data_IF_453522439444
#
_entry.id   IF_453522439444
#
_cell.length_a   1.000
_cell.length_b   1.000
_cell.length_c   1.000
_cell.angle_alpha   90.00
_cell.angle_beta   90.00
_cell.angle_gamma   90.00
#
_symmetry.space_group_name_H-M   'P 1'
#
loop_
_entity.id
_entity.type
_entity.pdbx_description
1 polymer ?
#
# COMPACT_ATOMS: atom_id res chain seq x y z
N UNK A 1 9.30 3.54 11.02
CA UNK A 1 8.11 3.11 10.32
C UNK A 1 8.43 2.06 9.46
N UNK A 2 8.87 2.06 8.52
CA UNK A 2 9.30 1.47 7.29
C UNK A 2 9.46 -0.01 7.44
N UNK A 3 10.38 -0.34 8.50
CA UNK A 3 10.84 -1.80 9.38
C UNK A 3 9.57 -2.69 9.54
N UNK A 4 8.53 -2.14 9.77
CA UNK A 4 7.66 -3.68 10.10
C UNK A 4 6.70 -3.91 9.09
N UNK A 5 6.67 -3.01 7.78
CA UNK A 5 6.06 -3.20 6.34
C UNK A 5 7.03 -3.81 4.86
N UNK A 6 8.35 -3.78 4.96
CA UNK A 6 9.19 -4.72 4.12
C UNK A 6 9.85 -5.23 4.39
N UNK A 7 10.38 -6.32 3.53
CA UNK A 7 11.33 -7.05 3.74
C UNK A 7 12.63 -6.24 3.39
N UNK A 8 13.39 -6.22 4.53
CA UNK A 8 14.51 -5.52 4.28
C UNK A 8 15.81 -6.04 3.80
N UNK A 9 16.75 -5.28 3.02
CA UNK A 9 17.31 -5.62 2.12
C UNK A 9 16.85 -5.74 0.52
N UNK A 10 17.63 -6.53 -0.32
CA UNK A 10 17.23 -5.80 -1.64
C UNK A 10 16.23 -6.84 -2.04
N UNK A 11 15.62 -6.14 -2.90
CA UNK A 11 14.33 -6.76 -3.90
C UNK A 11 14.04 -8.50 -4.17
N UNK A 12 13.22 -9.15 -4.16
CA UNK A 12 13.58 -10.73 -4.77
C UNK A 12 13.36 -10.57 -6.57
N UNK A 13 14.17 -11.24 -6.99
CA UNK A 13 14.15 -10.97 -8.53
C UNK A 13 12.95 -11.32 -9.27
N UNK A 14 13.28 -10.77 -11.09
CA UNK A 14 12.19 -10.94 -11.53
C UNK A 14 11.34 -11.87 -11.98
N UNK A 15 11.87 -13.15 -11.87
CA UNK A 15 11.38 -14.20 -12.21
C UNK A 15 10.44 -14.81 -10.67
N UNK A 16 10.97 -14.68 -9.78
CA UNK A 16 10.25 -14.65 -8.31
C UNK A 16 8.78 -13.97 -8.05
N UNK A 17 9.13 -12.64 -8.94
CA UNK A 17 7.70 -11.96 -9.06
C UNK A 17 6.74 -12.70 -9.86
N UNK A 18 7.32 -13.15 -11.17
CA UNK A 18 6.20 -14.30 -12.04
C UNK A 18 5.96 -15.54 -11.31
N UNK A 19 6.79 -16.13 -10.56
CA UNK A 19 6.43 -17.01 -9.62
C UNK A 19 5.35 -16.75 -8.64
N UNK A 20 4.99 -15.56 -8.16
CA UNK A 20 4.02 -15.01 -7.46
C UNK A 20 3.12 -14.57 -7.96
N UNK A 21 3.04 -15.06 -9.38
CA UNK A 21 1.49 -14.43 -9.94
C UNK A 21 1.82 -12.97 -10.20
N UNK A 22 2.68 -12.18 -9.71
CA UNK A 22 2.74 -10.63 -9.98
C UNK A 22 2.99 -10.07 -11.47
N UNK A 23 1.86 -9.53 -11.73
CA UNK A 23 1.86 -8.74 -13.46
C UNK A 23 3.09 -7.53 -12.74
N UNK A 24 4.12 -7.28 -13.66
CA UNK A 24 5.13 -6.28 -13.54
C UNK A 24 4.43 -4.87 -14.26
N UNK A 25 4.19 -3.71 -13.50
CA UNK A 25 3.21 -2.89 -14.30
C UNK A 25 4.62 -1.51 -14.11
N UNK A 26 4.81 -0.92 -15.12
CA UNK A 26 6.22 0.22 -15.95
C UNK A 26 5.47 1.62 -14.49
N UNK A 27 5.99 1.76 -13.80
CA UNK A 27 5.41 3.79 -13.13
C UNK A 27 7.26 4.13 -12.75
N UNK A 28 6.91 5.57 -13.68
CA UNK A 28 8.07 6.28 -13.83
C UNK A 28 8.51 7.07 -12.03
N UNK A 29 7.17 7.49 -11.33
CA UNK A 29 7.79 7.86 -10.34
C UNK A 29 8.55 6.61 -8.89
N UNK A 30 9.51 7.34 -8.32
CA UNK A 30 10.51 6.50 -8.21
C UNK A 30 9.84 6.21 -6.90
N UNK A 31 8.69 6.88 -6.20
CA UNK A 31 7.87 6.77 -5.01
C UNK A 31 7.58 5.40 -4.90
N UNK A 32 6.84 4.77 -6.35
CA UNK A 32 6.12 3.64 -7.00
C UNK A 32 7.15 2.71 -7.45
N UNK A 33 8.23 2.74 -6.97
CA UNK A 33 9.46 1.50 -7.64
C UNK A 33 9.36 0.60 -6.55
N UNK A 34 8.97 -0.59 -6.81
CA UNK A 34 8.79 -2.21 -6.07
C UNK A 34 7.54 -1.70 -4.66
N UNK A 35 6.48 -1.33 -5.31
CA UNK A 35 5.40 -0.97 -4.26
C UNK A 35 4.74 -1.94 -5.07
N UNK A 36 4.14 -2.70 -3.96
CA UNK A 36 2.97 -4.31 -4.92
C UNK A 36 1.75 -3.94 -4.09
N UNK A 37 0.57 -4.61 -4.73
CA UNK A 37 -0.91 -4.53 -4.28
C UNK A 37 -1.34 -5.62 -5.27
N UNK A 38 -2.09 -6.45 -4.38
CA UNK A 38 -3.00 -7.58 -5.35
C UNK A 38 -1.31 -8.34 -5.47
N UNK A 39 -1.62 -8.73 -7.22
CA UNK A 39 -0.96 -9.21 -7.87
C UNK A 39 -0.70 -8.84 -8.70
N UNK A 40 0.08 -6.99 -8.79
CA UNK A 40 0.77 -6.29 -9.43
C UNK A 40 1.94 -5.98 -8.29
N UNK A 41 3.05 -5.51 -9.26
CA UNK A 41 3.73 -4.69 -8.70
C UNK A 41 4.42 -3.77 -9.99
N UNK A 42 4.92 -2.50 -9.04
CA UNK A 42 5.06 -1.72 -9.66
C UNK A 42 7.00 -1.35 -9.75
N UNK A 43 7.52 -1.23 -11.25
CA UNK A 43 8.64 -1.00 -11.47
C UNK A 43 9.08 -0.18 -12.42
N UNK A 44 9.35 1.28 -11.55
CA UNK A 44 10.62 2.06 -12.43
C UNK A 44 11.50 1.40 -13.20
N UNK A 45 11.37 1.61 -14.64
CA UNK A 45 12.56 1.14 -15.92
C UNK A 45 13.34 1.54 -15.85
N UNK A 46 14.53 1.03 -15.62
CA UNK A 46 16.08 1.45 -15.63
C UNK A 46 16.63 2.08 -16.50
N UNK A 47 16.83 3.69 -16.39
CA UNK A 47 17.17 4.43 -17.64
C UNK A 47 18.37 4.35 -17.80
N UNK A 48 19.29 3.97 -19.41
CA UNK A 48 20.15 3.22 -19.96
C UNK A 48 21.57 4.79 -19.21
N UNK A 49 20.80 6.18 -19.32
CA UNK A 49 22.13 6.81 -18.81
C UNK A 49 22.48 6.38 -17.36
N UNK A 50 21.85 5.40 -16.73
CA UNK A 50 22.58 5.34 -14.80
C UNK A 50 23.42 4.24 -15.27
N UNK A 51 23.88 3.65 -16.92
CA UNK A 51 24.83 3.20 -17.07
C UNK A 51 25.93 3.45 -17.72
N UNK A 52 26.03 5.02 -17.93
CA UNK A 52 26.95 5.78 -18.49
C UNK A 52 27.99 6.37 -17.69
N UNK A 53 28.74 6.36 -17.42
CA UNK A 53 29.50 7.05 -16.64
C UNK A 53 30.06 8.69 -16.63
N UNK A 54 30.40 8.65 -17.65
CA UNK A 54 29.84 10.05 -18.11
C UNK A 54 29.11 11.31 -18.11
N UNK A 55 28.32 10.66 -18.14
CA UNK A 55 27.01 11.24 -17.13
C UNK A 55 26.62 11.35 -15.82
N UNK A 56 27.20 10.29 -15.14
CA UNK A 56 27.43 10.19 -13.51
C UNK A 56 27.71 11.39 -13.21
N UNK A 57 29.15 11.52 -13.78
CA UNK A 57 30.27 12.69 -13.61
C UNK A 57 29.64 13.85 -13.85
N UNK A 58 29.13 13.82 -15.21
CA UNK A 58 28.54 15.45 -15.42
C UNK A 58 27.21 15.82 -14.91
N UNK A 59 26.49 14.96 -14.33
CA UNK A 59 25.03 15.24 -13.78
C UNK A 59 24.50 14.67 -12.76
N UNK A 60 24.92 13.90 -11.62
CA UNK A 60 24.30 13.15 -10.60
C UNK A 60 25.59 13.26 -9.71
N UNK A 61 26.84 13.52 -9.79
CA UNK A 61 28.09 13.02 -8.66
C UNK A 61 28.05 14.49 -8.10
N UNK A 62 27.76 15.58 -8.37
CA UNK A 62 27.66 16.81 -8.12
C UNK A 62 26.54 17.34 -7.35
N UNK A 63 25.24 16.68 -7.32
CA UNK A 63 23.82 16.44 -6.60
C UNK A 63 23.96 14.88 -5.44
N UNK A 64 23.85 15.67 -4.32
CA UNK A 64 24.10 14.49 -3.20
C UNK A 64 22.67 13.70 -3.00
N UNK A 65 21.71 14.39 -3.57
CA UNK A 65 20.74 13.73 -3.66
C UNK A 65 20.10 12.91 -4.65
N UNK A 66 20.35 13.42 -5.64
CA UNK A 66 19.92 12.79 -7.05
C UNK A 66 21.03 11.30 -7.35
N UNK A 67 22.38 11.45 -6.84
CA UNK A 67 23.29 10.26 -6.43
C UNK A 67 22.80 9.33 -5.67
N UNK A 68 22.23 9.62 -4.28
CA UNK A 68 21.72 9.26 -3.49
C UNK A 68 20.45 7.75 -4.05
N UNK A 69 19.39 8.50 -4.87
CA UNK A 69 18.20 8.22 -5.25
C UNK A 69 18.79 7.47 -6.58
N UNK A 70 20.07 7.38 -7.42
CA UNK A 70 20.64 6.88 -8.53
C UNK A 70 20.95 5.38 -7.99
N UNK A 71 21.93 5.64 -6.87
CA UNK A 71 22.63 4.22 -6.24
C UNK A 71 21.75 3.49 -5.74
N UNK A 72 20.35 3.72 -5.20
CA UNK A 72 19.05 3.54 -4.99
C UNK A 72 18.55 2.66 -6.16
N UNK A 73 18.01 3.09 -6.95
CA UNK A 73 17.85 2.40 -8.03
C UNK A 73 18.53 1.49 -8.77
N UNK A 74 20.16 1.68 -8.59
CA UNK A 74 20.49 0.32 -9.13
C UNK A 74 21.10 -0.31 -8.41
N UNK A 75 20.79 -0.10 -6.98
CA UNK A 75 20.67 -1.36 -5.98
C UNK A 75 19.72 -2.24 -5.98
N UNK A 76 18.25 -1.80 -6.02
CA UNK A 76 17.16 -2.51 -6.59
C UNK A 76 17.29 -3.29 -7.90
N UNK A 77 17.96 -2.67 -9.18
CA UNK A 77 18.11 -3.71 -9.89
C UNK A 77 18.78 -5.00 -9.81
N UNK A 78 19.96 -4.50 -8.95
CA UNK A 78 20.78 -5.77 -8.58
C UNK A 78 20.48 -6.71 -7.81
N UNK A 79 19.34 -6.49 -6.92
CA UNK A 79 18.47 -7.54 -6.85
C UNK A 79 17.23 -8.17 -7.03
N UNK A 80 16.61 -7.67 -8.17
CA UNK A 80 15.66 -7.94 -9.30
C UNK A 80 16.43 -8.55 -10.05
N UNK A 81 17.45 -8.31 -11.55
CA UNK A 81 18.22 -9.02 -11.84
C UNK A 81 19.27 -9.97 -11.53
N UNK A 82 19.32 -10.74 -10.94
CA UNK A 82 19.86 -12.21 -10.59
C UNK A 82 20.55 -12.89 -11.33
N UNK A 83 19.80 -13.29 -12.41
CA UNK A 83 19.90 -14.52 -13.11
C UNK A 83 19.88 -14.16 -14.67
N UNK A 84 20.64 -14.71 -15.49
CA UNK A 84 20.04 -14.05 -16.91
C UNK A 84 18.65 -14.30 -17.20
N UNK A 85 17.87 -15.40 -16.67
CA UNK A 85 16.35 -15.17 -17.04
C UNK A 85 15.68 -14.02 -16.16
N UNK A 86 16.16 -13.66 -15.35
CA UNK A 86 15.48 -12.22 -14.75
C UNK A 86 15.72 -10.94 -15.87
N UNK A 87 16.84 -11.20 -16.46
CA UNK A 87 17.28 -9.98 -17.69
C UNK A 87 16.37 -10.21 -18.50
N UNK A 88 15.82 -11.72 -19.38
CA UNK A 88 14.96 -11.76 -20.25
C UNK A 88 13.58 -11.07 -19.71
N UNK A 89 13.51 -11.38 -18.58
CA UNK A 89 12.20 -11.00 -18.43
C UNK A 89 12.03 -9.44 -18.14
N UNK A 90 12.74 -8.77 -17.54
CA UNK A 90 13.29 -7.01 -17.53
C UNK A 90 13.18 -6.63 -18.85
N UNK A 91 13.73 -7.62 -20.40
CA UNK A 91 13.71 -6.78 -21.80
C UNK A 91 12.32 -7.14 -22.29
N UNK A 92 11.28 -8.18 -21.83
CA UNK A 92 9.88 -8.33 -22.09
C UNK A 92 9.16 -7.47 -21.15
N UNK A 93 9.30 -7.11 -19.97
CA UNK A 93 8.51 -6.13 -19.74
C UNK A 93 8.69 -4.67 -19.82
N UNK A 94 9.94 -4.66 -20.68
CA UNK A 94 10.29 -2.88 -20.72
C UNK A 94 11.29 -2.23 -19.93
N UNK A 95 11.51 -2.78 -18.95
CA UNK A 95 12.54 -2.00 -18.20
C UNK A 95 13.81 -1.83 -18.18
N UNK A 96 14.55 -2.67 -19.24
CA UNK A 96 16.01 -2.22 -19.61
C UNK A 96 16.14 -2.61 -20.90
N UNK A 97 17.14 -1.76 -21.60
CA UNK A 97 17.08 -1.71 -23.05
C UNK A 97 17.04 -3.37 -23.63
N UNK A 98 16.67 -3.40 -24.58
CA UNK A 98 16.90 -4.92 -25.19
C UNK A 98 18.10 -5.29 -25.82
N UNK A 99 18.86 -4.47 -26.05
CA UNK A 99 20.44 -4.36 -26.44
C UNK A 99 21.60 -5.05 -25.19
N UNK A 100 20.87 -5.05 -23.90
CA UNK A 100 21.29 -4.95 -23.21
C UNK A 100 22.28 -6.62 -22.40
N UNK A 101 23.42 -6.75 -22.73
CA UNK A 101 24.04 -8.41 -22.64
C UNK A 101 24.10 -8.76 -20.93
N UNK A 102 23.50 -10.12 -20.53
CA UNK A 102 23.79 -10.45 -19.24
C UNK A 102 24.78 -10.36 -18.78
N UNK A 103 26.12 -10.80 -19.53
CA UNK A 103 27.35 -10.83 -19.43
C UNK A 103 28.00 -9.10 -19.04
N UNK A 104 28.11 -7.99 -19.63
CA UNK A 104 27.62 -6.87 -19.57
C UNK A 104 26.98 -6.59 -17.91
N UNK A 105 25.76 -6.99 -18.17
CA UNK A 105 25.11 -6.57 -16.69
C UNK A 105 25.79 -7.43 -15.32
N UNK A 106 26.10 -8.62 -15.44
CA UNK A 106 26.88 -9.28 -14.69
C UNK A 106 28.37 -9.05 -14.15
N UNK A 107 28.59 -8.05 -14.95
CA UNK A 107 29.98 -7.30 -14.43
C UNK A 107 30.08 -6.04 -13.94
N UNK A 108 28.72 -5.42 -14.63
CA UNK A 108 28.53 -4.35 -13.80
C UNK A 108 28.00 -4.05 -12.46
N UNK A 109 26.99 -4.96 -12.41
CA UNK A 109 26.37 -5.71 -10.82
C UNK A 109 27.76 -6.01 -9.74
N UNK A 110 28.51 -6.43 -10.15
CA UNK A 110 29.68 -7.22 -9.63
C UNK A 110 30.72 -6.12 -9.41
N UNK A 111 30.95 -5.05 -10.05
CA UNK A 111 32.09 -3.84 -9.72
C UNK A 111 30.68 -2.55 -8.58
N UNK A 112 29.40 -2.95 -9.16
CA UNK A 112 28.77 -1.79 -8.17
C UNK A 112 28.37 -1.82 -6.98
N UNK A 113 27.88 -3.58 -6.22
CA UNK A 113 27.20 -3.91 -5.39
C UNK A 113 27.99 -3.83 -4.27
N UNK A 114 29.86 -4.04 -4.01
CA UNK A 114 30.10 -3.82 -2.88
C UNK A 114 30.49 -2.24 -2.25
N UNK A 115 30.41 -0.90 -3.32
CA UNK A 115 29.77 0.36 -3.09
C UNK A 115 28.43 0.34 -2.59
N UNK A 116 27.37 -0.15 -3.41
CA UNK A 116 26.07 0.27 -2.51
C UNK A 116 25.50 -0.42 -1.46
N UNK A 117 25.87 0.17 -0.11
CA UNK A 117 25.90 -0.21 0.99
C UNK A 117 24.24 0.86 1.25
N UNK A 118 23.31 -0.53 1.92
CA UNK A 118 21.95 0.52 2.22
C UNK A 118 21.67 0.82 3.77
N UNK A 119 22.90 0.45 3.81
CA UNK A 119 22.95 1.22 5.80
C UNK A 119 23.54 2.77 5.83
N UNK A 120 23.85 2.63 4.89
CA UNK A 120 24.79 4.48 4.76
C UNK A 120 23.99 5.40 3.36
N UNK A 121 23.56 5.82 4.86
CA UNK A 121 22.22 6.99 4.57
C UNK A 121 23.13 8.11 3.77
N UNK A 122 24.42 8.42 3.23
CA UNK A 122 25.42 9.10 2.31
C UNK A 122 25.46 8.50 1.09
N UNK A 123 25.64 7.33 1.15
CA UNK A 123 25.62 6.76 -0.48
C UNK A 123 24.12 6.41 -0.91
N UNK A 124 22.48 5.94 -0.18
CA UNK A 124 21.20 5.78 -0.16
C UNK A 124 20.60 6.41 0.53
N UNK A 125 19.42 6.54 -0.28
CA UNK A 125 18.30 6.85 0.42
C UNK A 125 18.04 5.50 0.88
N UNK A 126 17.56 6.22 2.73
CA UNK A 126 16.79 5.32 3.45
C UNK A 126 15.61 4.06 3.35
N UNK A 127 14.87 4.90 1.78
CA UNK A 127 13.69 4.05 1.25
C UNK A 127 14.10 2.77 0.44
N UNK A 128 15.21 2.91 0.25
CA UNK A 128 15.48 1.47 -0.61
C UNK A 128 16.97 1.05 0.07
N UNK A 129 16.55 0.72 1.83
CA UNK A 129 17.29 -0.21 2.32
C UNK A 129 15.95 -1.10 2.84
N UNK A 130 14.59 -1.15 1.46
CA UNK A 130 13.69 -2.01 2.03
C UNK A 130 12.90 -2.34 0.33
N UNK A 131 13.29 -3.51 0.18
CA UNK A 131 13.06 -4.02 -1.28
C UNK A 131 11.79 -4.03 -1.61
N UNK A 132 10.86 -4.84 -1.26
CA UNK A 132 9.41 -4.59 -1.70
C UNK A 132 8.49 -4.42 -0.68
N UNK A 133 7.54 -3.14 -0.96
CA UNK A 133 6.44 -2.49 -0.10
C UNK A 133 5.40 -2.89 -0.31
N UNK A 134 4.40 -3.49 1.00
CA UNK A 134 3.10 -3.28 0.31
C UNK A 134 1.90 -2.34 0.54
N UNK A 135 1.58 -1.94 -0.52
CA UNK A 135 0.61 -0.30 -0.24
C UNK A 135 -0.40 -0.44 0.49
N UNK A 136 -1.19 -1.67 0.96
CA UNK A 136 -1.95 -1.58 1.81
C UNK A 136 -1.65 -1.39 3.31
N UNK A 137 0.01 -1.59 3.95
CA UNK A 137 0.68 -1.01 4.84
C UNK A 137 1.13 0.17 4.90
N UNK A 138 1.45 1.02 3.45
CA UNK A 138 2.28 2.39 3.02
C UNK A 138 0.35 2.99 3.25
N UNK A 139 -0.36 2.60 2.74
CA UNK A 139 -1.57 3.60 2.97
C UNK A 139 -2.07 3.64 4.10
N UNK A 140 -1.96 2.69 5.04
CA UNK A 140 -2.20 2.86 6.72
C UNK A 140 -1.16 3.42 7.07
N UNK A 141 0.19 3.28 6.75
CA UNK A 141 1.34 4.78 7.40
C UNK A 141 0.84 6.02 6.52
N UNK A 142 0.92 6.12 5.38
CA UNK A 142 0.45 7.69 4.91
C UNK A 142 -0.69 8.71 5.31
N UNK A 143 -1.75 7.27 6.09
CA UNK A 143 -2.84 8.32 6.18
C UNK A 143 -3.18 7.99 7.74
N UNK A 144 -2.08 7.29 8.36
CA UNK A 144 -2.20 7.84 9.84
C UNK A 144 -0.34 8.20 10.23
N UNK A 145 0.55 8.56 9.29
CA UNK A 145 1.90 9.38 10.11
C UNK A 145 1.40 10.65 10.21
N UNK A 146 1.36 11.01 11.49
CA UNK A 146 1.99 12.35 12.50
C UNK A 146 2.67 13.34 12.05
N UNK A 147 3.38 12.78 10.91
CA UNK A 147 4.40 13.36 10.60
C UNK A 147 4.34 14.60 9.18
N UNK A 148 3.43 14.21 8.05
CA UNK A 148 2.92 14.42 7.14
C UNK A 148 1.38 14.81 6.66
N UNK A 149 1.46 15.68 8.04
CA UNK A 149 -0.66 15.65 8.08
C UNK A 149 -0.65 17.07 7.03
N UNK A 150 -1.63 16.82 6.13
CA UNK A 150 -2.04 17.76 5.46
C UNK A 150 -3.39 17.24 5.02
N UNK A 151 -4.68 17.65 4.87
CA UNK A 151 -5.61 17.28 4.72
C UNK A 151 -6.19 17.07 3.51
N UNK A 152 -5.03 17.35 2.46
CA UNK A 152 -5.26 16.70 1.44
C UNK A 152 -4.49 14.80 1.43
N UNK A 153 -3.37 15.04 2.43
CA UNK A 153 -2.64 13.66 2.39
C UNK A 153 -4.39 12.40 3.01
N UNK A 154 -5.20 12.67 3.85
CA UNK A 154 -6.51 11.99 4.28
C UNK A 154 -6.85 11.72 3.04
N UNK A 155 -7.40 12.34 2.36
CA UNK A 155 -8.64 12.42 1.43
C UNK A 155 -7.69 11.82 0.23
N UNK A 156 -6.26 11.70 -0.73
CA UNK A 156 -5.83 11.38 -1.55
C UNK A 156 -5.02 10.18 -0.91
N UNK A 157 -4.11 9.86 -0.23
CA UNK A 157 -3.41 8.54 -0.24
C UNK A 157 -2.40 8.52 -0.54
N UNK A 158 -1.80 7.69 -0.54
CA UNK A 158 -0.59 7.39 -2.01
C UNK A 158 -0.98 7.27 -3.05
N UNK A 159 -0.13 7.67 -3.72
CA UNK A 159 -0.40 8.19 -5.44
C UNK A 159 -1.23 8.47 -6.75
N UNK A 160 -2.38 9.01 -6.78
CA UNK A 160 -3.58 8.42 -7.09
C UNK A 160 -3.44 7.26 -8.25
N UNK A 161 -1.92 7.09 -9.04
CA UNK A 161 -2.40 5.82 -10.15
C UNK A 161 -2.46 4.53 -9.83
N UNK A 162 -2.88 4.36 -8.65
CA UNK A 162 -3.40 3.00 -7.47
C UNK A 162 -5.08 3.16 -7.32
N UNK A 163 -5.83 3.51 -7.45
CA UNK A 163 -7.41 4.28 -7.24
C UNK A 163 -7.57 2.73 -7.43
N UNK A 164 -7.70 2.04 -8.68
CA UNK A 164 -7.64 0.41 -8.84
C UNK A 164 -7.88 -0.22 -7.65
N UNK A 165 -6.94 0.17 -6.96
CA UNK A 165 -6.83 -0.57 -5.42
C UNK A 165 -7.90 -0.36 -4.34
N UNK A 166 -8.94 1.20 -4.93
CA UNK A 166 -10.31 1.16 -3.95
C UNK A 166 -11.32 -0.04 -3.98
N UNK A 167 -10.74 -1.05 -5.14
CA UNK A 167 -12.05 -2.71 -5.11
C UNK A 167 -11.63 -3.73 -4.05
N UNK A 168 -10.48 -3.80 -3.48
CA UNK A 168 -10.26 -4.11 -2.30
C UNK A 168 -11.02 -3.95 -0.70
N UNK A 169 -11.14 -3.21 -0.89
CA UNK A 169 -12.40 -2.42 0.23
C UNK A 169 -13.59 -2.67 -0.04
N UNK A 170 -13.82 -2.65 -1.40
CA UNK A 170 -15.50 -2.84 -1.72
C UNK A 170 -15.79 -4.44 -1.59
N UNK A 171 -14.83 -5.81 -2.10
CA UNK A 171 -14.95 -6.70 -2.17
C UNK A 171 -14.93 -7.41 -0.81
N UNK A 172 -14.71 -7.03 0.60
CA UNK A 172 -14.70 -7.31 1.93
C UNK A 172 -15.93 -6.30 2.23
N UNK A 173 -16.77 -5.29 1.78
CA UNK A 173 -17.93 -4.72 2.08
C UNK A 173 -19.15 -5.74 1.17
N UNK A 174 -18.89 -6.02 0.12
CA UNK A 174 -19.82 -6.94 -0.62
C UNK A 174 -19.91 -7.80 -0.44
N UNK A 175 -19.50 -8.41 0.19
CA UNK A 175 -19.94 -10.06 0.93
C UNK A 175 -20.74 -9.38 2.62
N UNK A 176 -20.68 -8.43 2.99
CA UNK A 176 -21.45 -8.23 4.75
C UNK A 176 -22.33 -7.56 4.03
N UNK A 177 -22.46 -6.17 2.58
CA UNK A 177 -23.25 -5.78 2.57
C UNK A 177 -24.43 -6.95 1.23
N UNK A 178 -24.01 -8.04 0.52
CA UNK A 178 -24.72 -9.32 0.64
C UNK A 178 -25.79 -9.91 1.55
N UNK A 179 -24.74 -10.10 2.74
CA UNK A 179 -25.81 -10.82 3.81
C UNK A 179 -26.54 -9.88 4.39
N UNK A 180 -26.27 -8.39 4.78
CA UNK A 180 -27.41 -7.66 5.38
C UNK A 180 -28.33 -7.80 4.40
N UNK A 181 -28.28 -7.65 2.95
CA UNK A 181 -29.41 -7.69 1.85
C UNK A 181 -29.89 -8.93 2.24
N UNK A 182 -29.79 -9.90 2.32
CA UNK A 182 -30.21 -11.11 2.56
C UNK A 182 -31.60 -11.37 3.62
N UNK A 183 -30.95 -10.86 4.92
CA UNK A 183 -31.20 -10.68 5.94
C UNK A 183 -32.57 -9.48 6.04
N UNK A 184 -32.39 -8.59 5.30
CA UNK A 184 -33.44 -7.33 5.43
C UNK A 184 -34.74 -7.95 4.16
N UNK A 185 -34.20 -8.83 3.66
CA UNK A 185 -35.26 -9.43 2.63
C UNK A 185 -35.89 -10.55 3.34
N UNK A 186 -35.61 -11.33 4.08
CA UNK A 186 -36.14 -12.31 4.92
C UNK A 186 -36.84 -11.90 6.00
N UNK A 187 -36.33 -10.43 6.60
CA UNK A 187 -37.21 -9.48 7.82
C UNK A 187 -38.41 -8.68 7.03
N UNK A 188 -38.58 -8.60 5.99
CA UNK A 188 -39.31 -8.00 5.09
C UNK A 188 -40.24 -8.78 4.74
N UNK A 189 -40.03 -10.03 4.38
CA UNK A 189 -40.72 -11.12 3.78
C UNK A 189 -41.54 -11.51 5.15
N UNK A 190 -41.25 -11.35 6.13
CA UNK A 190 -41.54 -12.23 7.34
C UNK A 190 -42.64 -10.97 7.98
N UNK A 191 -41.89 -9.84 8.18
CA UNK A 191 -43.01 -8.56 8.65
C UNK A 191 -44.17 -8.55 7.53
N UNK A 192 -44.37 -8.72 6.78
CA UNK A 192 -45.17 -9.06 5.38
C UNK A 192 -46.11 -10.11 5.67
N UNK A 193 -45.65 -11.02 6.18
CA UNK A 193 -46.42 -12.58 6.99
C UNK A 193 -47.41 -12.00 7.48
N UNK A 194 -47.13 -11.27 8.49
CA UNK A 194 -48.02 -11.31 9.80
C UNK A 194 -49.04 -10.18 9.12
N UNK A 195 -48.61 -9.22 8.45
CA UNK A 195 -49.40 -8.03 7.76
C UNK A 195 -50.87 -9.04 7.43
N UNK A 196 -50.35 -9.44 6.82
CA UNK A 196 -51.02 -10.19 5.78
C UNK A 196 -52.26 -11.36 6.46
N UNK A 197 -52.03 -12.19 7.49
CA UNK A 197 -52.79 -12.71 8.23
C UNK A 197 -53.59 -12.13 9.41
N UNK A 198 -54.65 -10.92 9.24
CA UNK A 198 -54.90 -9.79 10.14
C UNK A 198 -56.56 -10.50 10.12
N UNK A 199 -56.77 -11.77 10.85
CA UNK A 199 -57.72 -12.69 11.49
C UNK A 199 -57.42 -13.46 12.95
N UNK A 200 -56.35 -13.79 13.07
CA UNK A 200 -56.00 -14.56 13.87
C UNK A 200 -55.24 -15.14 13.77
N UNK A 201 -53.99 -15.07 14.04
CA UNK A 201 -52.12 -15.54 13.86
C UNK A 201 -52.27 -16.27 14.99
N UNK A 202 -51.50 -17.92 14.46
CA UNK A 202 -51.27 -19.04 15.68
C UNK A 202 -49.71 -17.97 16.39
N UNK A 203 -50.46 -18.15 17.92
CA UNK A 203 -49.56 -17.36 19.34
C UNK A 203 -48.49 -18.49 18.90
N UNK A 204 -47.87 -19.08 18.37
CA UNK A 204 -46.25 -19.93 18.61
C UNK A 204 -45.58 -18.83 17.23
N UNK A 205 -46.34 -18.82 16.25
CA UNK A 205 -45.85 -17.80 15.01
C UNK A 205 -46.04 -16.35 15.61
N UNK A 206 -46.40 -16.05 16.10
CA UNK A 206 -46.42 -14.60 16.37
C UNK A 206 -45.65 -14.22 17.62
N UNK A 207 -45.07 -15.33 18.62
CA UNK A 207 -44.34 -15.24 19.66
C UNK A 207 -42.78 -15.37 18.76
N UNK A 208 -42.44 -16.39 17.86
CA UNK A 208 -41.45 -16.75 16.96
C UNK A 208 -41.15 -15.14 15.93
N UNK A 209 -42.19 -14.70 16.06
CA UNK A 209 -41.86 -13.04 14.96
C UNK A 209 -41.68 -12.19 15.78
N UNK A 210 -42.05 -12.23 17.16
CA UNK A 210 -41.49 -10.86 18.26
C UNK A 210 -40.38 -11.37 17.74
N UNK A 211 -39.73 -12.46 18.92
CA UNK A 211 -38.23 -12.93 18.91
C UNK A 211 -37.28 -12.38 17.79
N UNK A 212 -37.55 -13.00 16.30
CA UNK A 212 -36.62 -12.60 15.31
C UNK A 212 -36.61 -11.74 14.85
N UNK A 213 -37.85 -10.19 15.24
CA UNK A 213 -37.58 -9.00 14.76
C UNK A 213 -36.63 -8.15 15.58
N UNK A 214 -36.63 -8.29 17.28
CA UNK A 214 -35.66 -7.96 18.11
C UNK A 214 -34.44 -8.54 17.74
N UNK A 215 -34.18 -9.55 17.53
CA UNK A 215 -32.59 -10.24 17.07
C UNK A 215 -32.14 -9.58 15.46
N UNK A 216 -33.21 -9.46 14.95
CA UNK A 216 -32.63 -8.73 13.45
C UNK A 216 -32.54 -6.99 14.15
N UNK A 217 -32.91 -6.66 14.82
CA UNK A 217 -32.66 -5.42 15.14
C UNK A 217 -31.43 -4.51 16.08
N UNK A 218 -31.15 -5.63 17.00
CA UNK A 218 -30.12 -6.22 17.81
C UNK A 218 -28.89 -5.51 16.71
N UNK A 219 -28.86 -6.80 15.58
CA UNK A 219 -27.48 -7.14 14.71
C UNK A 219 -27.65 -6.00 13.94
N UNK A 220 -28.84 -5.13 13.32
CA UNK A 220 -27.92 -3.98 12.58
C UNK A 220 -27.77 -3.14 13.62
N UNK A 221 -27.87 -2.83 14.76
CA UNK A 221 -27.56 -1.84 15.38
C UNK A 221 -25.84 -2.40 16.15
N UNK A 222 -25.91 -3.54 16.06
CA UNK A 222 -24.26 -4.30 16.27
C UNK A 222 -23.29 -3.87 14.88
N UNK A 223 -24.01 -4.29 13.80
CA UNK A 223 -23.11 -4.08 12.52
C UNK A 223 -23.38 -2.46 12.42
N UNK A 224 -23.81 -1.65 12.84
CA UNK A 224 -24.01 -0.19 12.46
C UNK A 224 -22.96 0.24 13.42
N UNK A 225 -22.67 0.00 14.79
CA UNK A 225 -22.00 0.55 15.45
C UNK A 225 -20.54 0.03 15.34
N UNK A 226 -20.53 -1.33 14.80
CA UNK A 226 -19.07 -2.30 14.01
C UNK A 226 -18.37 -1.47 13.59
N UNK A 227 -18.83 -1.11 12.32
CA UNK A 227 -18.76 -0.58 10.76
C UNK A 227 -18.84 0.95 10.80
N UNK A 228 -19.39 1.95 11.70
CA UNK A 228 -19.50 3.38 11.31
C UNK A 228 -19.12 4.10 12.59
N UNK A 229 -19.79 3.10 13.66
CA UNK A 229 -19.26 4.45 14.89
C UNK A 229 -18.16 4.19 15.11
N UNK A 230 -17.18 2.91 15.34
CA UNK A 230 -15.73 2.34 15.96
C UNK A 230 -14.68 3.19 14.84
N UNK A 231 -15.00 2.95 13.68
CA UNK A 231 -14.16 3.97 12.60
C UNK A 231 -14.42 5.27 12.88
N UNK A 232 -15.24 5.76 13.17
CA UNK A 232 -15.53 7.27 12.90
C UNK A 232 -14.73 7.54 14.40
N UNK A 233 -14.99 7.28 15.68
CA UNK A 233 -14.25 7.25 16.99
C UNK A 233 -13.21 7.17 17.22
N UNK A 234 -12.03 6.00 16.27
CA UNK A 234 -11.10 5.78 16.16
C UNK A 234 -10.73 7.20 15.12
N UNK A 235 -11.21 7.67 14.12
CA UNK A 235 -10.85 8.79 13.54
C UNK A 235 -10.15 9.95 14.29
N UNK A 236 -11.72 10.18 15.10
CA UNK A 236 -11.39 11.65 15.85
C UNK A 236 -10.15 11.37 17.11
N UNK A 237 -10.19 10.15 17.40
CA UNK A 237 -9.14 10.38 18.56
C UNK A 237 -7.75 10.39 17.87
N UNK A 238 -7.35 9.64 17.00
CA UNK A 238 -6.02 10.21 16.25
C UNK A 238 -6.25 11.04 15.79
N UNK A 239 -7.07 11.82 15.35
CA UNK A 239 -6.97 13.29 15.17
C UNK A 239 -6.73 14.49 16.06
N UNK A 240 -7.48 13.82 17.39
CA UNK A 240 -7.23 14.66 18.98
C UNK A 240 -5.96 14.40 18.93
N UNK A 241 -5.61 13.04 19.63
CA UNK A 241 -3.66 12.66 19.65
C UNK A 241 -2.80 13.76 18.47
N UNK A 242 -3.43 13.97 17.23
CA UNK A 242 -2.60 14.55 16.23
C UNK A 242 -2.04 16.20 16.75
N UNK A 243 -3.63 16.87 17.24
CA UNK A 243 -3.14 18.26 17.34
C UNK A 243 -3.17 18.13 18.74
N UNK A 244 -2.88 17.05 19.57
CA UNK A 244 -1.74 17.26 21.02
C UNK A 244 -0.61 17.45 20.83
N UNK A 245 0.25 16.56 20.03
CA UNK A 245 1.39 16.39 19.68
C UNK A 245 2.16 17.87 18.55
N UNK A 246 1.20 18.35 18.00
CA UNK A 246 1.67 19.16 17.66
C UNK A 246 1.84 20.60 18.40
N UNK A 247 0.87 20.71 19.24
CA UNK A 247 1.16 21.62 20.50
C UNK A 247 2.29 21.57 21.54
N UNK A 248 2.86 20.18 21.38
CA UNK A 248 4.01 19.52 22.00
C UNK A 248 5.22 20.16 21.56
N UNK A 249 5.39 19.86 19.93
CA UNK A 249 6.16 20.14 19.40
C UNK A 249 6.66 21.53 19.11
N UNK A 250 5.60 22.41 19.04
CA UNK A 250 5.41 23.45 19.13
C UNK A 250 6.29 24.54 20.17
N UNK A 251 5.72 24.17 21.04
CA UNK A 251 6.32 24.38 22.52
C UNK A 251 8.21 24.04 22.77
N UNK A 252 8.02 22.84 22.30
CA UNK A 252 9.70 22.48 22.54
C UNK A 252 10.56 23.00 21.51
N UNK A 253 9.91 23.26 20.38
CA UNK A 253 10.46 24.16 19.37
C UNK A 253 10.94 25.91 20.21
N UNK A 254 9.62 26.17 20.53
CA UNK A 254 9.83 27.74 21.66
C UNK A 254 10.98 27.60 22.83
N UNK A 255 10.64 26.81 23.33
CA UNK A 255 12.48 26.28 24.52
C UNK A 255 13.40 25.98 24.08
N UNK A 256 13.69 25.23 22.65
CA UNK A 256 14.95 25.63 21.77
C UNK A 256 15.56 26.77 21.21
N UNK A 257 14.74 28.01 21.44
CA UNK A 257 15.00 29.15 20.65
C UNK A 257 15.00 30.38 21.24
N UNK A 258 14.48 30.00 22.81
CA UNK A 258 14.83 31.17 24.06
C UNK A 258 16.20 30.50 24.97
#
# INVERSE_FOLDING_TARGET
MLWLIAVHGAPRSLYYQKFLRREIVIAEELDLHLVWAKSRIFIKPLPDFLLNYDFWEANISCDPQLHRAACGLLYSYCGLIRFGHDLRVAQESRLINENLDYRAWSEFARIILPNLNPKDSNIMDKRFQYGELRLNRLDTIYRYSPYKFSISSILQGFPHALTESYVPYMDQYNNAVSAFGIIVIILSAFNLSLASHSKSPDPDLQQAAYGFSIFAMILCAALTGLFIVLPLVSSLATIYGSFAIRRRLEKRNEDNYA
#
